data_IF_701283741490
#
_entry.id   IF_701283741490
#
_cell.length_a   1.000
_cell.length_b   1.000
_cell.length_c   1.000
_cell.angle_alpha   90.00
_cell.angle_beta   90.00
_cell.angle_gamma   90.00
#
_symmetry.space_group_name_H-M   'P 1'
#
loop_
_entity.id
_entity.type
_entity.pdbx_description
1 polymer ?
#
# COMPACT_ATOMS: atom_id res chain seq x y z
N UNK A 1 -3.00 16.51 -4.39
CA UNK A 1 -3.47 15.52 -5.06
C UNK A 1 -3.31 14.36 -3.89
N UNK A 2 -2.50 13.61 -3.79
CA UNK A 2 -1.57 12.75 -2.58
C UNK A 2 -2.87 12.66 -1.26
N UNK A 3 -3.03 13.79 -0.78
CA UNK A 3 -3.84 13.40 0.10
C UNK A 3 -5.40 13.37 0.00
N UNK A 4 -5.63 14.10 -0.96
CA UNK A 4 -7.24 13.30 -1.28
C UNK A 4 -7.30 12.12 -1.71
N UNK A 5 -6.10 11.58 -2.79
CA UNK A 5 -6.16 10.38 -2.57
C UNK A 5 -6.20 9.37 -1.59
N UNK A 6 -5.29 9.41 -0.13
CA UNK A 6 -5.63 8.66 1.09
C UNK A 6 -6.73 9.55 1.88
N UNK A 7 -7.40 10.19 1.53
CA UNK A 7 -8.51 10.34 2.24
C UNK A 7 -9.47 9.50 1.60
N UNK A 8 -9.91 9.12 0.60
CA UNK A 8 -10.40 8.19 -0.14
C UNK A 8 -10.25 6.86 -0.01
N UNK A 9 -9.04 6.27 0.08
CA UNK A 9 -8.22 5.11 0.58
C UNK A 9 -8.96 5.01 1.78
N UNK A 10 -9.11 5.72 2.82
CA UNK A 10 -9.17 4.99 4.07
C UNK A 10 -10.91 5.10 4.19
N UNK A 11 -11.36 5.87 2.78
CA UNK A 11 -12.98 5.47 3.13
C UNK A 11 -13.77 4.33 2.60
N UNK A 12 -12.25 4.03 1.18
CA UNK A 12 -12.65 2.27 1.03
C UNK A 12 -12.51 1.42 1.31
N UNK A 13 -10.89 1.26 1.85
CA UNK A 13 -10.22 0.49 2.28
C UNK A 13 -10.29 -0.20 4.21
N UNK A 14 -11.01 0.87 4.43
CA UNK A 14 -11.87 0.07 6.02
C UNK A 14 -12.79 -1.02 5.74
N UNK A 15 -13.48 -0.25 4.62
CA UNK A 15 -14.94 -1.20 4.43
C UNK A 15 -14.70 -2.55 3.39
N UNK A 16 -13.44 -2.22 2.61
CA UNK A 16 -12.81 -3.55 2.33
C UNK A 16 -12.43 -4.04 3.48
N UNK A 17 -11.53 -3.96 4.60
CA UNK A 17 -11.25 -4.52 5.65
C UNK A 17 -12.14 -5.40 6.13
N UNK A 18 -13.29 -4.47 6.24
CA UNK A 18 -14.96 -5.10 6.98
C UNK A 18 -15.14 -6.21 6.22
N UNK A 19 -15.81 -5.82 5.09
CA UNK A 19 -15.89 -7.29 3.85
C UNK A 19 -15.01 -8.57 4.02
N UNK A 20 -13.68 -7.85 4.03
CA UNK A 20 -12.86 -9.29 3.68
C UNK A 20 -12.79 -9.84 4.98
N UNK A 21 -12.60 -9.76 6.23
CA UNK A 21 -12.89 -9.81 7.60
C UNK A 21 -14.28 -11.17 7.31
N UNK A 22 -15.23 -10.51 6.84
CA UNK A 22 -16.84 -11.43 6.97
C UNK A 22 -16.75 -12.57 5.90
N UNK A 23 -16.07 -12.11 4.67
CA UNK A 23 -16.19 -13.52 3.55
C UNK A 23 -14.91 -14.09 3.60
N UNK A 24 -13.77 -13.68 4.45
CA UNK A 24 -12.34 -14.30 3.93
C UNK A 24 -12.44 -16.04 3.85
N UNK A 25 -11.53 -16.73 2.92
CA UNK A 25 -11.64 -17.82 2.88
C UNK A 25 -10.30 -18.25 3.72
N UNK A 26 -9.75 -19.31 3.97
CA UNK A 26 -8.26 -20.19 3.84
C UNK A 26 -7.45 -20.30 2.90
N UNK A 27 -7.93 -19.95 1.85
CA UNK A 27 -7.54 -19.82 0.50
C UNK A 27 -7.27 -18.41 0.36
N UNK A 28 -8.33 -17.20 0.81
CA UNK A 28 -8.03 -15.83 0.84
C UNK A 28 -6.70 -15.51 1.35
N UNK A 29 -6.76 -16.18 2.30
CA UNK A 29 -5.56 -15.55 3.41
C UNK A 29 -4.53 -16.59 3.09
N UNK A 30 -4.05 -17.36 2.54
CA UNK A 30 -2.64 -18.36 1.59
C UNK A 30 -2.75 -17.30 1.01
N UNK A 31 -3.30 -16.81 0.26
CA UNK A 31 -3.04 -16.35 -1.22
C UNK A 31 -2.62 -14.79 -0.70
N UNK A 32 -2.61 -14.18 0.66
CA UNK A 32 -2.63 -13.02 0.90
C UNK A 32 -1.00 -13.09 1.51
N UNK A 33 -0.90 -14.33 2.11
CA UNK A 33 0.31 -14.58 2.94
C UNK A 33 1.48 -14.93 1.67
N UNK A 34 0.86 -15.64 0.48
CA UNK A 34 2.34 -15.51 -0.51
C UNK A 34 2.40 -14.52 -0.86
N UNK A 35 1.51 -13.09 -0.82
CA UNK A 35 2.04 -11.88 -1.64
C UNK A 35 2.96 -11.39 -0.46
N UNK A 36 2.57 -11.48 0.84
CA UNK A 36 2.93 -10.61 1.58
C UNK A 36 4.68 -11.26 2.02
N UNK A 37 4.81 -12.47 1.48
CA UNK A 37 6.45 -13.15 1.57
C UNK A 37 6.79 -12.27 0.30
N UNK A 38 6.49 -12.33 -1.10
CA UNK A 38 6.60 -11.53 -2.15
C UNK A 38 7.33 -10.22 -1.88
N UNK A 39 6.40 -9.48 -1.01
CA UNK A 39 7.09 -8.24 -0.60
C UNK A 39 7.59 -7.72 0.33
N UNK A 40 8.22 -8.87 1.04
CA UNK A 40 9.00 -9.04 1.99
C UNK A 40 10.30 -9.26 0.91
N UNK A 41 10.14 -10.38 -0.10
CA UNK A 41 11.41 -10.71 -0.25
C UNK A 41 11.63 -9.21 -1.54
N UNK A 42 11.18 -8.39 -1.87
CA UNK A 42 11.63 -7.20 -2.55
C UNK A 42 12.08 -6.07 -2.40
N UNK A 43 11.46 -6.02 -0.47
CA UNK A 43 11.96 -5.36 0.21
C UNK A 43 13.84 -5.73 0.85
N UNK A 44 13.94 -7.16 0.94
CA UNK A 44 15.46 -7.77 1.23
C UNK A 44 16.12 -7.05 0.12
N UNK A 45 15.86 -7.89 -0.77
CA UNK A 45 16.33 -7.46 -2.61
C UNK A 45 16.47 -5.85 -2.76
N UNK A 46 16.31 -4.48 -1.84
CA UNK A 46 16.26 -3.60 -2.34
C UNK A 46 15.70 -3.16 -3.81
N UNK A 47 14.47 -3.77 -4.46
CA UNK A 47 14.10 -3.65 -5.37
C UNK A 47 12.73 -2.44 -4.75
N UNK A 48 13.36 -1.17 -5.60
CA UNK A 48 12.46 -0.24 -5.20
C UNK A 48 10.85 -0.50 -5.90
N UNK A 49 11.13 -0.31 -7.46
CA UNK A 49 10.18 -0.37 -8.27
C UNK A 49 9.31 -1.28 -7.91
N UNK A 50 9.95 -2.86 -7.35
CA UNK A 50 9.08 -3.99 -7.29
C UNK A 50 8.40 -4.13 -6.01
N UNK A 51 8.82 -3.43 -5.09
CA UNK A 51 8.61 -3.45 -3.64
C UNK A 51 7.44 -2.38 -4.35
N UNK A 52 7.37 -1.20 -4.23
CA UNK A 52 6.62 -0.19 -4.63
C UNK A 52 5.38 -0.56 -5.21
N UNK A 53 5.23 -1.65 -6.32
CA UNK A 53 3.70 -2.57 -7.00
C UNK A 53 3.45 -3.36 -5.91
N UNK A 54 4.02 -4.28 -5.64
CA UNK A 54 3.60 -5.17 -4.42
C UNK A 54 3.17 -4.39 -3.10
N UNK A 55 3.48 -3.78 -2.79
CA UNK A 55 3.06 -2.77 -1.63
C UNK A 55 1.54 -2.15 -1.55
N UNK A 56 1.56 -1.88 -2.71
CA UNK A 56 0.29 -1.41 -3.54
C UNK A 56 -0.49 -2.07 -3.94
N UNK A 57 -0.45 -3.55 -4.60
CA UNK A 57 -0.98 -4.64 -5.21
C UNK A 57 -1.72 -5.36 -4.00
N UNK A 58 -1.51 -5.19 -2.44
CA UNK A 58 -1.48 -5.75 -1.72
C UNK A 58 -3.35 -5.94 -1.23
N UNK A 59 -3.84 -4.11 -1.40
CA UNK A 59 -5.13 -3.62 -1.36
C UNK A 59 -6.00 -3.91 -2.44
N UNK A 60 -5.59 -3.84 -3.59
CA UNK A 60 -5.95 -4.46 -4.78
C UNK A 60 -6.29 -5.96 -4.93
N UNK A 61 -5.71 -6.95 -4.51
CA UNK A 61 -5.52 -8.30 -4.27
C UNK A 61 -6.53 -8.52 -3.12
N UNK A 62 -6.58 -8.00 -1.87
CA UNK A 62 -7.94 -7.93 -1.12
C UNK A 62 -9.35 -7.57 -1.55
N UNK A 63 -9.54 -6.54 -2.64
CA UNK A 63 -10.83 -6.78 -3.54
C UNK A 63 -11.14 -7.29 -4.74
N UNK A 64 -9.62 -7.76 -5.37
CA UNK A 64 -9.92 -9.10 -6.30
C UNK A 64 -10.20 -10.51 -5.56
N UNK A 65 -9.59 -11.08 -4.39
CA UNK A 65 -10.31 -12.24 -4.01
C UNK A 65 -11.84 -12.01 -3.18
N UNK A 66 -12.56 -11.13 -2.83
CA UNK A 66 -13.32 -10.55 -2.82
C UNK A 66 -14.57 -10.79 -3.80
N UNK A 67 -14.08 -10.85 -4.96
CA UNK A 67 -14.72 -10.35 -6.51
C UNK A 67 -15.31 -9.37 -7.02
N UNK A 68 -14.80 -8.38 -6.29
CA UNK A 68 -15.03 -6.98 -6.23
C UNK A 68 -14.39 -6.12 -7.53
N UNK A 69 -14.35 -6.23 -8.43
CA UNK A 69 -13.54 -5.97 -9.46
C UNK A 69 -13.48 -4.39 -9.49
N UNK A 70 -14.56 -3.82 -9.41
CA UNK A 70 -14.74 -2.31 -9.48
C UNK A 70 -14.01 -1.65 -8.37
N UNK A 71 -13.89 -2.26 -7.30
CA UNK A 71 -13.24 -2.01 -6.16
C UNK A 71 -11.78 -1.96 -6.23
N UNK A 72 -11.37 -3.35 -7.46
CA UNK A 72 -10.00 -3.15 -7.42
C UNK A 72 -9.39 -2.24 -8.61
N UNK A 73 -10.29 -2.08 -9.55
CA UNK A 73 -9.86 -0.98 -10.71
C UNK A 73 -10.26 0.33 -9.88
N UNK A 74 -10.52 0.87 -9.10
CA UNK A 74 -10.79 2.48 -8.49
C UNK A 74 -9.36 2.76 -7.25
N UNK A 75 -9.34 1.16 -6.54
CA UNK A 75 -8.02 1.17 -6.23
C UNK A 75 -6.77 1.13 -6.77
N UNK A 76 -6.74 1.01 -7.76
CA UNK A 76 -5.48 0.51 -8.85
C UNK A 76 -5.06 2.11 -9.11
N UNK A 77 -6.40 2.98 -9.77
CA UNK A 77 -6.27 4.16 -10.21
C UNK A 77 -5.41 4.80 -9.57
N UNK A 78 -6.48 4.95 -7.87
CA UNK A 78 -5.55 5.83 -6.33
C UNK A 78 -4.35 5.51 -6.35
N UNK A 79 -3.60 4.23 -6.73
CA UNK A 79 -2.58 3.81 -5.89
C UNK A 79 -1.60 4.30 -6.93
N UNK A 80 -1.85 4.01 -8.52
CA UNK A 80 -1.17 5.20 -9.71
C UNK A 80 -0.74 6.24 -9.07
N UNK A 81 -1.84 6.90 -8.98
CA UNK A 81 -2.05 8.44 -8.34
C UNK A 81 -0.71 8.90 -7.50
N UNK A 82 -0.14 8.18 -6.42
CA UNK A 82 0.81 8.07 -5.98
C UNK A 82 1.86 7.51 -5.67
N UNK A 83 1.92 6.62 -7.43
CA UNK A 83 3.11 5.89 -7.38
C UNK A 83 4.30 6.26 -7.21
N UNK A 84 4.59 8.02 -8.41
CA UNK A 84 5.97 8.46 -9.03
C UNK A 84 5.64 9.07 -6.86
N UNK A 85 5.31 9.70 -5.70
CA UNK A 85 5.07 10.12 -5.05
C UNK A 85 5.96 8.98 -4.22
N UNK A 86 5.59 7.64 -3.93
CA UNK A 86 5.81 6.50 -3.38
C UNK A 86 7.35 6.17 -3.41
N UNK A 87 7.72 6.14 -5.48
CA UNK A 87 9.36 5.49 -5.85
C UNK A 87 10.06 6.69 -5.37
N UNK A 88 9.25 8.15 -5.14
CA UNK A 88 10.82 8.99 -4.18
C UNK A 88 10.77 9.35 -3.14
N UNK A 89 9.69 9.22 -2.16
CA UNK A 89 9.86 9.65 -1.21
C UNK A 89 9.88 8.27 -0.29
N UNK A 90 9.42 7.10 -0.80
CA UNK A 90 9.57 5.91 0.47
C UNK A 90 10.73 5.24 0.85
N UNK A 91 10.90 5.46 2.04
CA UNK A 91 12.87 4.72 2.59
C UNK A 91 12.46 3.44 2.48
N UNK A 92 13.60 2.49 2.53
CA UNK A 92 13.39 1.27 2.41
C UNK A 92 13.15 0.64 4.10
N UNK A 93 13.10 1.33 5.37
CA UNK A 93 12.54 1.59 6.24
C UNK A 93 11.23 1.39 6.25
N UNK A 94 10.05 2.20 6.04
CA UNK A 94 9.16 2.84 5.66
C UNK A 94 8.52 1.69 4.79
N UNK A 95 9.08 0.96 3.56
CA UNK A 95 8.61 -0.39 3.15
C UNK A 95 9.09 -1.62 3.96
N UNK A 96 9.85 -1.51 4.36
CA UNK A 96 9.83 -2.58 5.17
C UNK A 96 8.80 -2.67 6.74
N UNK A 97 8.52 -1.38 7.03
CA UNK A 97 7.43 -1.54 7.84
C UNK A 97 5.75 -1.12 7.49
N UNK A 98 5.67 -1.16 6.25
CA UNK A 98 4.58 -1.43 5.51
C UNK A 98 4.15 -2.81 5.23
N UNK A 99 5.56 -3.69 4.96
CA UNK A 99 4.97 -5.04 4.65
C UNK A 99 4.66 -5.82 5.56
N UNK A 100 5.32 -5.71 7.55
CA UNK A 100 5.35 -6.34 8.50
C UNK A 100 3.77 -5.36 8.77
N UNK A 101 3.48 -4.68 8.35
CA UNK A 101 1.84 -4.02 8.56
C UNK A 101 0.88 -5.16 8.05
N UNK A 102 1.01 -5.46 6.90
CA UNK A 102 0.47 -6.23 6.24
C UNK A 102 -0.06 -7.97 6.82
N UNK A 103 1.48 -7.88 6.46
CA UNK A 103 1.86 -9.49 7.46
C UNK A 103 0.46 -9.21 8.75
N UNK A 104 0.61 -8.49 9.70
CA UNK A 104 -0.08 -8.35 11.13
C UNK A 104 -1.92 -8.16 10.38
N UNK A 105 -1.73 -7.74 9.62
CA UNK A 105 -2.60 -7.35 8.89
C UNK A 105 -3.82 -8.83 8.80
N UNK A 106 -3.16 -9.89 7.95
CA UNK A 106 -3.26 -11.04 7.54
C UNK A 106 -3.40 -11.67 8.30
N UNK A 107 -2.79 -11.70 9.67
CA UNK A 107 -3.07 -12.27 11.08
C UNK A 107 -4.35 -11.84 11.19
N UNK A 108 -5.06 -11.40 11.27
CA UNK A 108 -6.12 -10.20 11.82
C UNK A 108 -7.51 -10.60 11.22
N UNK A 109 -7.16 -10.77 9.72
CA UNK A 109 -7.81 -11.63 8.80
C UNK A 109 -8.29 -13.04 9.13
N UNK A 110 -6.80 -13.77 9.10
CA UNK A 110 -7.36 -14.78 9.75
C UNK A 110 -8.02 -15.46 10.56
N UNK A 111 -7.88 -14.39 11.98
CA UNK A 111 -8.31 -14.65 13.34
C UNK A 111 -9.76 -14.36 13.19
N UNK A 112 -10.02 -13.20 12.41
CA UNK A 112 -11.80 -12.83 12.34
C UNK A 112 -11.90 -11.81 13.09
N UNK A 113 -10.34 -11.07 13.31
CA UNK A 113 -10.70 -9.59 14.49
C UNK A 113 -10.76 -8.41 13.39
N UNK A 114 -11.95 -8.04 13.14
CA UNK A 114 -12.67 -7.12 12.21
C UNK A 114 -11.92 -5.79 13.27
N UNK A 115 -12.27 -5.64 14.20
CA UNK A 115 -11.85 -4.52 15.22
C UNK A 115 -10.62 -4.35 15.24
N UNK A 116 -9.62 -5.23 15.30
CA UNK A 116 -8.34 -4.93 14.92
C UNK A 116 -7.43 -4.57 13.57
N UNK A 117 -8.31 -5.37 12.59
CA UNK A 117 -8.32 -5.38 11.49
C UNK A 117 -8.13 -4.07 10.99
N UNK A 118 -9.50 -3.34 11.49
CA UNK A 118 -9.77 -2.35 11.10
C UNK A 118 -8.78 -1.06 11.53
N UNK A 119 -8.60 -1.26 12.96
CA UNK A 119 -7.09 -0.29 13.33
C UNK A 119 -6.15 -0.21 12.58
N UNK A 120 -5.59 -1.76 12.23
CA UNK A 120 -4.11 -1.45 11.60
C UNK A 120 -4.69 -1.24 10.03
N UNK A 121 -5.74 -1.60 9.56
CA UNK A 121 -5.90 -0.63 8.31
C UNK A 121 -5.60 0.98 8.17
N UNK A 122 -6.55 1.41 9.48
CA UNK A 122 -6.32 3.13 9.05
C UNK A 122 -5.02 3.41 9.43
N UNK A 123 -3.80 3.25 10.77
CA UNK A 123 -2.88 3.25 11.05
C UNK A 123 -1.60 3.27 9.91
N UNK A 124 -1.48 1.94 9.49
CA UNK A 124 -1.39 1.78 7.70
C UNK A 124 -1.53 3.10 6.88
N UNK A 125 -2.42 3.10 6.48
CA UNK A 125 -2.52 4.25 5.30
C UNK A 125 -1.91 5.46 6.10
N UNK A 126 -2.14 6.10 7.63
CA UNK A 126 -1.56 7.11 8.16
C UNK A 126 -0.21 6.96 8.06
N UNK A 127 0.94 5.83 8.00
CA UNK A 127 2.16 5.62 8.56
C UNK A 127 2.35 5.85 7.02
N UNK A 128 2.04 5.15 5.75
CA UNK A 128 2.35 5.57 4.21
C UNK A 128 1.88 7.04 3.93
N UNK A 129 0.85 7.53 3.81
CA UNK A 129 0.99 9.28 3.74
C UNK A 129 1.64 9.94 4.54
N UNK A 130 2.40 9.62 5.73
CA UNK A 130 2.92 10.45 6.55
C UNK A 130 4.63 10.08 5.75
N UNK A 131 4.38 9.40 5.81
CA UNK A 131 6.53 8.56 4.61
C UNK A 131 6.43 9.41 3.33
N UNK A 132 5.39 9.75 2.86
CA UNK A 132 5.61 10.31 1.16
C UNK A 132 5.74 11.95 1.38
N UNK A 133 6.08 12.12 2.98
CA UNK A 133 6.36 13.99 3.52
C UNK A 133 5.90 15.34 2.21
N UNK A 134 4.66 14.58 1.95
CA UNK A 134 4.05 15.58 1.34
C UNK A 134 3.84 17.07 1.47
N UNK A 135 4.52 17.32 2.51
CA UNK A 135 4.81 19.09 2.71
C UNK A 135 6.22 19.68 2.34
N UNK A 136 6.95 18.53 2.06
CA UNK A 136 8.40 19.24 1.19
C UNK A 136 8.16 19.55 0.27
N UNK A 137 8.86 20.38 -0.28
CA UNK A 137 8.64 21.01 -2.06
C UNK A 137 9.48 19.46 -2.60
N UNK A 138 8.90 19.63 -3.67
CA UNK A 138 9.59 18.53 -4.87
C UNK A 138 11.00 19.05 -5.19
N UNK A 139 11.82 18.42 -5.09
CA UNK A 139 13.18 18.47 -5.15
C UNK A 139 13.14 19.14 -6.68
N UNK A 140 13.58 20.41 -7.27
CA UNK A 140 13.63 20.80 -8.03
C UNK A 140 15.13 20.50 -8.72
N UNK A 141 14.83 19.14 -9.30
CA UNK A 141 15.86 18.95 -10.48
C UNK A 141 16.01 20.10 -11.26
N UNK A 142 16.67 21.09 -11.25
CA UNK A 142 16.86 22.01 -12.49
C UNK A 142 17.37 21.27 -13.23
N UNK A 143 16.25 21.14 -14.30
CA UNK A 143 17.04 20.30 -15.51
C UNK A 143 18.08 22.01 -16.53
N UNK A 144 17.98 22.72 -16.22
CA UNK A 144 18.63 24.26 -16.77
C UNK A 144 20.41 23.68 -16.03
N UNK A 145 20.70 23.37 -14.72
CA UNK A 145 21.86 23.13 -14.59
C UNK A 145 22.66 22.16 -14.70
N UNK A 146 21.80 21.20 -15.02
CA UNK A 146 22.22 19.99 -15.83
C UNK A 146 22.59 19.94 -17.20
N UNK A 147 22.17 20.86 -17.73
CA UNK A 147 22.57 20.83 -19.62
C UNK A 147 23.19 22.93 -19.44
N UNK A 148 23.61 22.82 -18.49
CA UNK A 148 24.37 24.31 -18.72
C UNK A 148 25.92 23.45 -19.17
N UNK A 149 26.49 24.26 -20.39
CA UNK A 149 27.79 23.67 -21.05
C UNK A 149 29.04 24.44 -19.94
N UNK A 150 29.93 22.85 -20.22
CA UNK A 150 31.26 23.36 -19.51
C UNK A 150 32.13 23.91 -19.98
#
# INVERSE_FOLDING_TARGET
EARQVFAVRRMLEVELTRAFVAAATPAHIDALRDHVAREQAAVQRQDVEGRTELLGDFHVLMAELLGNHVLADVLQDLLARCAIATLMYQSSHAAHDSSAEHAALVECFAAGNVTRAVKLMREHLDHVEAGLKLDQPVPSHDVKSALAPV
#
